data_IF_171881242220
#
_entry.id   IF_171881242220
#
_cell.length_a   1.000
_cell.length_b   1.000
_cell.length_c   1.000
_cell.angle_alpha   90.00
_cell.angle_beta   90.00
_cell.angle_gamma   90.00
#
_symmetry.space_group_name_H-M   'P 1'
#
loop_
_entity.id
_entity.type
_entity.pdbx_description
1 polymer ?
#
# COMPACT_ATOMS: atom_id res chain seq x y z
N UNK A 1 -39.12 -38.44 -3.56
CA UNK A 1 -39.55 -36.83 -4.17
C UNK A 1 -39.39 -36.75 -5.43
N UNK A 2 -40.27 -36.46 -6.13
CA UNK A 2 -40.49 -36.02 -7.82
C UNK A 2 -40.09 -35.09 -8.01
N UNK A 3 -38.53 -34.73 -8.85
CA UNK A 3 -37.97 -33.61 -8.85
C UNK A 3 -38.75 -33.02 -9.71
N UNK A 4 -38.92 -31.19 -9.66
CA UNK A 4 -39.65 -30.39 -10.47
C UNK A 4 -39.44 -30.30 -12.11
N UNK A 5 -39.84 -30.77 -12.79
CA UNK A 5 -39.86 -31.20 -14.30
C UNK A 5 -39.18 -29.75 -14.69
N UNK A 6 -39.98 -28.51 -13.89
CA UNK A 6 -39.32 -26.75 -15.39
C UNK A 6 -38.21 -26.29 -14.18
N UNK A 7 -37.52 -27.02 -13.44
CA UNK A 7 -36.29 -26.73 -12.74
C UNK A 7 -35.31 -26.15 -14.04
N UNK A 8 -34.33 -24.82 -14.11
CA UNK A 8 -33.59 -24.74 -15.11
C UNK A 8 -32.58 -25.68 -14.70
N UNK A 9 -32.10 -26.47 -15.94
CA UNK A 9 -30.60 -26.91 -15.65
C UNK A 9 -29.32 -26.37 -15.28
N UNK A 10 -29.11 -25.02 -15.16
CA UNK A 10 -28.22 -24.41 -14.79
C UNK A 10 -28.39 -23.94 -13.20
N UNK A 11 -29.46 -24.20 -12.74
CA UNK A 11 -29.53 -23.67 -11.36
C UNK A 11 -29.99 -25.41 -10.58
N UNK A 12 -29.20 -26.51 -10.99
CA UNK A 12 -29.41 -28.07 -10.38
C UNK A 12 -28.11 -27.48 -9.96
N UNK A 13 -28.26 -27.65 -8.02
CA UNK A 13 -26.96 -28.49 -7.24
C UNK A 13 -26.80 -29.94 -7.91
N UNK A 14 -25.25 -29.95 -8.22
CA UNK A 14 -24.71 -31.48 -8.35
C UNK A 14 -24.15 -31.59 -7.07
N UNK A 15 -23.72 -30.76 -6.21
CA UNK A 15 -22.35 -31.28 -5.55
C UNK A 15 -23.38 -31.85 -4.23
N UNK A 16 -22.73 -32.75 -3.55
CA UNK A 16 -23.00 -33.93 -2.36
C UNK A 16 -22.60 -32.79 -1.22
N UNK A 17 -22.88 -33.33 0.13
CA UNK A 17 -22.51 -32.30 0.96
C UNK A 17 -20.64 -32.78 1.39
N UNK A 18 -20.39 -33.88 0.87
CA UNK A 18 -19.04 -34.13 0.91
C UNK A 18 -18.04 -33.00 0.16
N UNK A 19 -18.59 -33.16 -1.45
CA UNK A 19 -17.62 -31.91 -2.24
C UNK A 19 -17.83 -30.93 -1.71
N UNK A 20 -19.00 -29.85 -1.05
CA UNK A 20 -18.93 -28.71 -0.92
C UNK A 20 -17.99 -28.63 0.59
N UNK A 21 -17.78 -29.73 1.61
CA UNK A 21 -17.07 -29.54 2.61
C UNK A 21 -15.82 -29.99 1.98
N UNK A 22 -14.98 -30.53 0.84
CA UNK A 22 -14.29 -30.42 0.83
C UNK A 22 -13.17 -29.21 -0.32
N UNK A 23 -14.29 -28.74 -0.57
CA UNK A 23 -14.39 -26.89 -1.62
C UNK A 23 -14.62 -26.02 -0.12
N UNK A 24 -15.15 -26.18 0.40
CA UNK A 24 -15.33 -25.54 1.71
C UNK A 24 -13.85 -25.59 2.85
N UNK A 25 -13.07 -26.14 2.66
CA UNK A 25 -11.73 -26.73 3.20
C UNK A 25 -10.67 -25.86 2.17
N UNK A 26 -10.58 -26.30 0.60
CA UNK A 26 -9.83 -25.76 -0.19
C UNK A 26 -10.24 -24.27 -0.44
N UNK A 27 -11.05 -23.82 -0.19
CA UNK A 27 -11.53 -22.63 -0.46
C UNK A 27 -11.41 -21.47 1.03
N UNK A 28 -10.62 -22.23 2.17
CA UNK A 28 -10.53 -21.82 3.84
C UNK A 28 -11.47 -21.09 3.87
N UNK A 29 -12.87 -21.10 3.71
CA UNK A 29 -14.21 -20.48 4.06
C UNK A 29 -14.36 -20.37 5.76
N UNK A 30 -13.79 -21.46 6.63
CA UNK A 30 -13.70 -20.96 7.94
C UNK A 30 -12.64 -19.38 8.71
N UNK A 31 -11.74 -19.42 7.35
CA UNK A 31 -11.04 -17.82 7.78
C UNK A 31 -11.85 -17.01 6.94
N UNK A 32 -12.13 -17.18 5.81
CA UNK A 32 -12.93 -16.07 5.02
C UNK A 32 -14.65 -15.50 5.65
N UNK A 33 -15.13 -16.29 6.06
CA UNK A 33 -15.74 -16.08 7.29
C UNK A 33 -16.28 -15.47 8.47
N UNK A 34 -14.75 -15.25 9.15
CA UNK A 34 -14.32 -14.85 10.44
C UNK A 34 -14.79 -13.40 10.51
N UNK A 35 -15.49 -13.23 11.23
CA UNK A 35 -15.70 -11.87 11.78
C UNK A 35 -14.82 -10.75 11.89
N UNK A 36 -14.53 -9.48 11.34
CA UNK A 36 -13.54 -8.84 11.95
C UNK A 36 -13.87 -8.11 12.65
N UNK A 37 -12.99 -8.11 13.88
CA UNK A 37 -12.75 -7.66 15.41
C UNK A 37 -12.94 -6.53 15.31
N UNK A 38 -11.99 -5.67 14.07
CA UNK A 38 -12.47 -4.10 13.84
C UNK A 38 -11.86 -4.11 12.29
N UNK A 39 -12.09 -3.15 11.77
CA UNK A 39 -10.85 -2.78 10.61
C UNK A 39 -10.15 -1.78 10.84
N UNK A 40 -9.18 -2.34 11.17
CA UNK A 40 -7.85 -1.72 10.85
C UNK A 40 -6.97 -0.81 9.75
N UNK A 41 -6.70 0.15 9.40
CA UNK A 41 -5.74 0.27 8.08
C UNK A 41 -4.64 -0.61 8.25
N UNK A 42 -3.91 -0.65 6.91
CA UNK A 42 -2.47 -1.28 7.13
C UNK A 42 -1.73 -0.22 7.83
N UNK A 43 -1.58 1.35 7.85
CA UNK A 43 -0.78 1.69 8.75
C UNK A 43 -1.37 1.54 10.49
N UNK A 44 -2.09 1.57 10.81
CA UNK A 44 -2.75 1.02 12.60
C UNK A 44 -2.00 -0.09 12.83
N UNK A 45 -2.05 -1.10 12.05
CA UNK A 45 -1.79 -2.32 12.52
C UNK A 45 -0.29 -2.32 12.53
N UNK A 46 0.64 -1.36 11.41
CA UNK A 46 1.79 -1.38 11.56
C UNK A 46 2.45 -1.01 12.62
N UNK A 47 1.41 0.45 13.19
CA UNK A 47 2.10 1.23 14.14
C UNK A 47 1.76 0.28 15.32
N UNK A 48 0.69 -0.73 15.61
CA UNK A 48 0.40 -1.57 16.62
C UNK A 48 1.86 -2.38 16.87
N UNK A 49 2.22 -3.19 15.50
CA UNK A 49 3.23 -4.18 15.55
C UNK A 49 4.41 -2.89 16.18
N UNK A 50 5.19 -1.80 15.70
CA UNK A 50 6.17 -0.92 15.75
C UNK A 50 6.22 -0.95 17.64
N UNK A 51 5.26 -0.45 18.06
CA UNK A 51 5.12 0.02 19.56
C UNK A 51 5.33 -1.56 20.16
N UNK A 52 5.03 -2.52 19.66
CA UNK A 52 4.61 -4.05 20.38
C UNK A 52 6.54 -4.11 20.58
N UNK A 53 7.07 -3.70 19.56
CA UNK A 53 8.58 -4.38 19.42
C UNK A 53 9.44 -3.08 18.32
N UNK A 54 9.66 -2.24 18.76
CA UNK A 54 10.55 -0.99 18.08
C UNK A 54 11.45 -1.32 17.91
N UNK A 55 12.69 -2.53 18.96
CA UNK A 55 14.18 -2.71 18.43
C UNK A 55 14.54 -3.84 17.19
N UNK A 56 13.06 -4.76 17.42
CA UNK A 56 13.22 -5.69 16.15
C UNK A 56 13.29 -4.57 14.64
N UNK A 57 14.39 -5.72 14.05
CA UNK A 57 14.73 -5.60 12.49
C UNK A 57 13.52 -5.70 11.75
N UNK A 58 12.85 -4.98 10.86
CA UNK A 58 11.62 -4.79 10.15
C UNK A 58 11.96 -5.04 8.59
N UNK A 59 12.59 -4.50 8.37
CA UNK A 59 13.37 -4.51 6.53
C UNK A 59 14.94 -4.43 6.77
N UNK A 60 15.35 -5.34 6.03
CA UNK A 60 16.78 -5.77 5.68
C UNK A 60 17.05 -6.35 3.94
N UNK A 61 17.94 -5.22 3.45
CA UNK A 61 18.24 -5.35 2.58
C UNK A 61 19.87 -4.76 2.12
N UNK A 62 20.30 -5.89 1.39
CA UNK A 62 22.21 -5.72 0.99
C UNK A 62 22.75 -5.04 2.31
N UNK A 63 22.59 -5.30 3.36
CA UNK A 63 23.51 -4.76 4.65
C UNK A 63 23.20 -3.76 5.32
N UNK A 64 21.98 -3.00 4.58
CA UNK A 64 21.66 -2.30 5.55
C UNK A 64 20.45 -2.70 6.20
N UNK A 65 19.87 -2.31 7.57
CA UNK A 65 19.08 -2.85 7.72
C UNK A 65 17.90 -1.92 9.07
N UNK A 66 16.81 -1.65 9.17
CA UNK A 66 15.82 -0.73 9.81
C UNK A 66 15.26 -1.39 10.78
N UNK A 67 14.77 -0.96 11.71
CA UNK A 67 14.09 -1.45 13.31
C UNK A 67 12.76 -0.97 12.53
N UNK A 68 11.41 -1.48 13.52
CA UNK A 68 10.38 -1.20 13.27
C UNK A 68 10.06 -0.08 14.03
N UNK A 69 10.68 0.15 14.81
CA UNK A 69 10.70 1.85 15.15
C UNK A 69 11.32 2.86 14.58
N UNK A 70 12.48 2.75 14.07
CA UNK A 70 13.31 3.72 13.00
C UNK A 70 12.15 3.35 11.51
N UNK A 71 11.70 2.54 11.02
CA UNK A 71 10.91 2.46 9.70
C UNK A 71 9.47 3.13 10.23
N UNK A 72 8.88 3.06 11.02
CA UNK A 72 7.47 3.73 11.12
C UNK A 72 7.53 5.43 11.62
N UNK A 73 8.64 5.85 12.54
CA UNK A 73 9.57 7.32 12.45
C UNK A 73 9.66 8.03 11.50
N UNK A 74 10.58 6.97 10.33
CA UNK A 74 10.77 7.45 9.39
C UNK A 74 9.68 7.66 8.00
N UNK A 75 8.70 6.68 8.24
CA UNK A 75 7.34 7.09 7.43
C UNK A 75 6.25 8.47 7.97
N UNK A 76 6.53 8.68 9.25
CA UNK A 76 5.58 9.48 9.87
C UNK A 76 6.00 10.65 9.55
N UNK A 77 7.56 11.19 9.55
CA UNK A 77 7.88 12.25 8.91
C UNK A 77 7.53 12.44 7.27
N UNK A 78 7.67 11.40 6.29
CA UNK A 78 7.14 11.43 5.00
C UNK A 78 5.77 11.87 4.99
N UNK A 79 5.05 10.88 5.96
CA UNK A 79 3.33 11.70 5.93
C UNK A 79 3.27 13.05 6.52
N UNK A 80 3.82 13.76 7.66
CA UNK A 80 3.92 15.22 7.66
C UNK A 80 3.59 15.85 6.40
N UNK A 81 5.23 15.70 5.64
CA UNK A 81 5.52 16.22 4.64
C UNK A 81 4.77 16.19 3.51
N UNK A 82 3.90 14.80 3.09
CA UNK A 82 3.18 14.42 2.04
C UNK A 82 1.47 15.66 2.20
N UNK A 83 0.92 15.47 3.48
CA UNK A 83 -0.09 15.88 4.54
C UNK A 83 0.39 17.41 4.20
N UNK A 84 1.59 17.93 4.32
CA UNK A 84 2.10 19.56 4.43
C UNK A 84 1.61 20.04 2.78
N UNK A 85 1.63 18.95 1.80
CA UNK A 85 1.67 19.47 0.66
C UNK A 85 -0.09 18.87 -0.77
N UNK A 86 -0.88 18.85 1.19
CA UNK A 86 -1.98 18.69 0.33
C UNK A 86 -2.62 17.30 -0.30
N UNK A 87 -1.56 16.09 0.15
CA UNK A 87 -1.62 14.58 0.26
C UNK A 87 -2.94 14.47 1.00
N UNK A 88 -3.90 13.61 0.65
CA UNK A 88 -4.68 12.90 1.39
C UNK A 88 -5.89 11.58 1.28
N UNK A 89 -6.79 10.94 2.16
CA UNK A 89 -7.49 10.37 1.12
C UNK A 89 -8.46 10.63 -0.22
N UNK A 90 -7.78 9.43 -1.41
CA UNK A 90 -8.61 9.55 -2.59
C UNK A 90 -7.81 9.89 -3.44
N UNK A 91 -6.13 10.43 -2.77
CA UNK A 91 -5.53 11.14 -3.81
C UNK A 91 -4.45 9.75 -3.91
N UNK A 92 -3.16 9.84 -5.21
CA UNK A 92 -2.47 9.26 -5.28
C UNK A 92 -1.27 9.30 -5.25
N UNK A 93 -0.34 8.76 -5.12
CA UNK A 93 1.51 9.08 -4.74
C UNK A 93 2.14 8.09 -5.65
N UNK A 94 2.92 8.85 -6.82
CA UNK A 94 3.54 7.92 -7.57
C UNK A 94 4.94 7.35 -6.87
N UNK A 95 5.58 6.12 -6.90
CA UNK A 95 6.67 5.70 -5.89
C UNK A 95 7.52 5.11 -7.45
N UNK A 96 8.77 6.04 -7.63
CA UNK A 96 9.21 5.38 -8.15
C UNK A 96 10.56 4.78 -7.95
N UNK A 97 10.97 3.77 -7.55
CA UNK A 97 11.90 2.77 -6.33
C UNK A 97 12.41 1.91 -6.69
N UNK A 98 13.72 1.79 -7.37
CA UNK A 98 14.28 0.36 -7.52
C UNK A 98 13.93 -0.64 -5.93
N UNK A 99 14.38 -2.13 -5.52
CA UNK A 99 13.92 -2.49 -4.00
C UNK A 99 15.39 -1.69 -3.36
N UNK A 100 14.80 -1.15 -1.98
CA UNK A 100 15.51 -0.94 -1.30
C UNK A 100 14.33 -0.61 0.37
N UNK A 101 15.14 -0.29 1.27
CA UNK A 101 14.90 -0.01 2.60
C UNK A 101 13.79 1.50 2.13
N UNK A 102 14.57 2.39 1.59
CA UNK A 102 13.46 3.89 1.28
C UNK A 102 12.34 3.23 0.69
N UNK A 103 12.09 2.59 -0.56
CA UNK A 103 11.12 2.09 -1.07
C UNK A 103 9.92 1.76 -0.12
N UNK A 104 10.32 0.86 1.05
CA UNK A 104 9.18 0.41 2.17
C UNK A 104 8.63 1.72 2.96
N UNK A 105 10.16 2.88 3.04
CA UNK A 105 9.42 3.97 3.97
C UNK A 105 8.57 5.04 3.48
N UNK A 106 8.33 4.47 1.71
CA UNK A 106 7.84 5.55 0.95
C UNK A 106 6.27 4.81 0.88
N UNK A 107 6.19 3.65 0.97
CA UNK A 107 5.11 3.07 1.13
C UNK A 107 4.27 3.39 2.32
N UNK A 108 4.99 3.46 3.47
CA UNK A 108 4.04 3.50 4.07
C UNK A 108 3.87 4.55 4.64
N UNK A 109 4.67 5.42 4.12
CA UNK A 109 4.10 7.13 4.65
C UNK A 109 3.40 7.60 3.43
N UNK A 110 3.12 7.36 2.72
CA UNK A 110 2.45 7.31 1.65
C UNK A 110 0.99 6.88 2.23
N UNK A 111 0.94 5.69 2.66
CA UNK A 111 -0.26 4.85 3.34
C UNK A 111 -0.67 5.24 4.45
N UNK A 112 0.10 5.92 5.34
CA UNK A 112 -0.07 7.02 6.80
C UNK A 112 -1.16 8.45 6.35
N UNK A 113 -1.07 8.95 5.34
CA UNK A 113 -1.89 9.91 4.68
C UNK A 113 -3.19 9.76 4.19
N UNK A 114 -3.65 8.04 4.42
CA UNK A 114 -4.89 7.62 3.48
C UNK A 114 -4.83 7.82 1.70
N UNK A 115 -3.72 8.40 1.46
CA UNK A 115 -3.42 8.24 -0.52
C UNK A 115 -2.88 6.89 -0.80
N UNK A 116 -3.19 6.56 -1.85
CA UNK A 116 -3.15 5.38 -2.60
C UNK A 116 -1.36 5.60 -3.41
N UNK A 117 -0.49 4.85 -2.93
CA UNK A 117 0.60 4.90 -3.66
C UNK A 117 0.38 4.17 -5.37
N UNK A 118 0.94 4.46 -6.17
CA UNK A 118 1.00 3.79 -7.28
C UNK A 118 3.26 3.63 -8.00
N UNK A 119 2.78 2.35 -7.59
CA UNK A 119 4.58 1.68 -7.86
C UNK A 119 4.46 1.74 -9.38
N UNK A 120 6.13 2.14 -9.61
CA UNK A 120 6.40 2.29 -10.91
C UNK A 120 7.70 1.88 -10.73
N UNK A 121 8.03 0.50 -11.53
CA UNK A 121 9.52 0.17 -11.53
C UNK A 121 10.67 0.92 -12.07
N UNK A 122 11.51 1.17 -11.77
CA UNK A 122 12.28 2.32 -12.64
C UNK A 122 13.00 1.89 -14.06
N UNK A 123 13.28 0.34 -14.16
CA UNK A 123 13.63 -0.61 -15.18
C UNK A 123 12.98 -0.57 -16.43
N UNK A 124 11.34 -0.06 -16.13
CA UNK A 124 10.20 0.24 -17.41
C UNK A 124 11.17 1.31 -17.97
N UNK A 125 10.12 1.38 -19.73
CA UNK A 125 11.00 2.29 -20.49
C UNK A 125 9.83 3.33 -20.46
N UNK A 126 10.69 5.07 -20.42
CA UNK A 126 9.74 6.12 -20.06
C UNK A 126 8.53 6.57 -20.58
N UNK A 127 8.00 5.84 -21.71
CA UNK A 127 6.63 5.71 -22.42
C UNK A 127 5.62 5.22 -21.63
N UNK A 128 6.01 4.01 -20.37
CA UNK A 128 5.55 3.71 -19.58
C UNK A 128 5.40 4.02 -18.59
N UNK A 129 6.21 4.72 -17.80
CA UNK A 129 6.40 5.54 -16.67
C UNK A 129 5.11 6.74 -16.89
N UNK A 130 5.09 7.67 -18.51
CA UNK A 130 4.45 8.54 -18.46
C UNK A 130 3.11 8.40 -18.51
N UNK A 131 2.79 6.72 -19.21
CA UNK A 131 1.67 5.81 -19.68
C UNK A 131 0.75 6.40 -18.11
N UNK A 132 1.52 5.69 -16.81
CA UNK A 132 1.36 5.43 -15.43
C UNK A 132 0.90 6.83 -14.96
N UNK A 133 1.86 7.88 -15.17
CA UNK A 133 1.76 8.97 -14.18
C UNK A 133 0.42 9.90 -14.91
N UNK A 134 0.12 9.91 -16.73
CA UNK A 134 -0.58 10.31 -17.12
C UNK A 134 -2.18 9.60 -16.37
N UNK A 135 -2.27 8.65 -16.44
CA UNK A 135 -3.20 7.78 -16.47
C UNK A 135 -3.78 7.69 -14.65
N UNK A 136 -2.64 7.83 -13.73
CA UNK A 136 -2.95 7.81 -12.22
C UNK A 136 -3.47 9.46 -11.84
N UNK A 137 -2.74 9.94 -12.63
CA UNK A 137 -2.93 10.93 -12.44
C UNK A 137 -2.25 11.67 -10.50
N UNK A 138 -1.46 11.43 -10.58
CA UNK A 138 -0.89 11.31 -8.83
C UNK A 138 -0.79 13.01 -8.27
N UNK A 139 -0.89 13.61 -7.38
CA UNK A 139 -0.59 14.44 -7.00
C UNK A 139 0.77 14.75 -6.43
N UNK A 140 1.55 13.58 -5.81
CA UNK A 140 2.96 14.33 -6.31
C UNK A 140 3.81 12.49 -6.64
N UNK A 141 4.89 12.40 -6.88
CA UNK A 141 6.09 11.45 -7.07
C UNK A 141 6.91 11.49 -6.39
N UNK A 142 7.17 10.41 -5.68
CA UNK A 142 8.74 10.37 -4.47
C UNK A 142 9.55 9.42 -5.30
N UNK A 143 10.89 9.84 -5.05
CA UNK A 143 11.96 8.55 -6.03
C UNK A 143 12.89 9.08 -5.05
N UNK A 144 14.39 8.52 -5.17
CA UNK A 144 15.73 9.13 -4.62
C UNK A 144 16.70 9.78 -5.73
N UNK A 145 17.11 10.39 -5.34
CA UNK A 145 18.03 12.10 -6.28
C UNK A 145 18.43 10.94 -7.74
N UNK A 146 18.91 9.63 -7.46
CA UNK A 146 19.41 9.23 -8.93
C UNK A 146 18.36 9.18 -10.01
N UNK A 147 17.61 9.04 -9.61
CA UNK A 147 16.21 8.51 -10.59
C UNK A 147 15.21 9.61 -10.68
N UNK A 148 15.15 10.45 -9.70
CA UNK A 148 14.75 11.85 -10.20
C UNK A 148 14.75 12.66 -11.50
N UNK A 149 15.89 12.19 -12.48
CA UNK A 149 15.94 12.59 -13.52
C UNK A 149 14.80 12.39 -14.56
N UNK A 150 14.37 10.81 -14.13
CA UNK A 150 13.19 10.08 -15.10
C UNK A 150 11.99 10.56 -14.86
N UNK A 151 11.84 11.21 -14.02
CA UNK A 151 10.66 12.09 -13.81
C UNK A 151 10.52 13.85 -14.35
N UNK A 152 11.58 14.17 -14.49
CA UNK A 152 11.83 15.48 -14.62
C UNK A 152 10.82 15.52 -16.36
N UNK A 153 10.39 17.02 -16.08
CA UNK A 153 9.14 17.35 -17.30
C UNK A 153 8.28 17.22 -17.27
N UNK A 154 7.81 16.29 -16.18
CA UNK A 154 6.34 15.80 -15.98
C UNK A 154 6.07 16.88 -15.17
N UNK A 155 4.52 16.94 -15.12
CA UNK A 155 3.63 17.99 -14.25
C UNK A 155 3.56 17.45 -13.18
N UNK A 156 4.14 17.07 -12.18
CA UNK A 156 4.11 16.24 -10.61
C UNK A 156 5.08 16.68 -10.27
N UNK A 157 4.73 16.86 -8.65
CA UNK A 157 5.65 17.48 -7.75
C UNK A 157 6.60 16.15 -7.39
N UNK A 158 7.50 16.80 -7.40
CA UNK A 158 8.66 15.38 -7.22
C UNK A 158 9.35 15.84 -5.88
N UNK A 159 9.40 14.26 -4.75
CA UNK A 159 9.97 14.51 -3.67
C UNK A 159 11.07 13.99 -3.72
N UNK A 160 12.35 13.91 -3.26
CA UNK A 160 13.08 13.25 -2.93
C UNK A 160 12.91 12.60 -1.15
N UNK A 161 13.08 11.46 -1.49
CA UNK A 161 13.16 10.67 0.17
C UNK A 161 14.04 10.83 1.18
N UNK A 162 15.34 11.53 0.63
CA UNK A 162 16.47 11.72 1.06
C UNK A 162 16.83 13.45 1.50
N UNK A 163 15.63 14.01 1.26
CA UNK A 163 15.25 15.56 1.35
C UNK A 163 15.76 15.58 2.78
N UNK A 164 16.40 16.47 3.07
CA UNK A 164 16.66 16.94 4.39
C UNK A 164 15.45 17.51 5.45
N UNK A 165 14.82 18.29 4.63
CA UNK A 165 13.60 19.13 5.47
C UNK A 165 12.68 17.93 5.70
N UNK A 166 12.96 16.55 5.12
CA UNK A 166 11.93 15.37 6.39
C UNK A 166 12.62 15.35 7.82
N UNK A 167 13.61 15.72 8.12
CA UNK A 167 14.35 15.29 9.38
C UNK A 167 13.66 15.63 10.58
N UNK A 168 13.47 17.17 9.92
CA UNK A 168 12.84 18.28 10.85
C UNK A 168 11.14 18.19 10.97
N UNK A 169 10.39 16.92 10.35
CA UNK A 169 9.14 16.53 10.89
C UNK A 169 8.73 16.03 12.03
N UNK A 170 7.80 16.02 12.43
CA UNK A 170 7.38 14.96 13.47
C UNK A 170 7.55 13.25 13.66
N UNK A 171 8.02 12.70 14.58
CA UNK A 171 8.17 11.10 14.25
C UNK A 171 6.64 10.34 14.89
N UNK A 172 5.44 11.23 14.88
CA UNK A 172 4.71 10.70 15.45
C UNK A 172 3.36 10.54 14.44
N UNK A 173 2.51 9.96 14.41
CA UNK A 173 1.69 9.73 13.26
C UNK A 173 1.32 10.80 12.93
N UNK A 174 0.78 11.36 11.35
CA UNK A 174 -0.57 12.65 11.48
C UNK A 174 -1.67 12.34 11.91
N UNK A 175 -2.51 13.31 12.50
CA UNK A 175 -3.76 13.43 13.35
C UNK A 175 -5.03 12.86 12.84
N UNK A 176 -5.28 12.63 11.38
CA UNK A 176 -6.24 12.43 10.92
C UNK A 176 -5.72 10.29 10.21
N UNK A 177 -6.36 9.51 10.97
CA UNK A 177 -5.44 8.00 10.77
C UNK A 177 -6.44 7.66 9.66
N UNK A 178 -6.13 7.04 8.45
CA UNK A 178 -6.66 6.63 7.43
C UNK A 178 -7.75 5.40 7.67
N UNK A 179 -8.64 5.30 7.16
CA UNK A 179 -9.35 4.49 7.59
C UNK A 179 -9.18 3.32 6.64
N UNK A 180 -9.78 1.90 7.26
CA UNK A 180 -9.51 0.90 6.41
C UNK A 180 -10.23 0.81 5.18
N UNK A 181 -11.37 1.27 4.41
CA UNK A 181 -11.42 1.22 3.38
C UNK A 181 -10.93 2.11 2.65
N UNK A 182 -9.91 2.85 2.65
CA UNK A 182 -8.99 3.52 1.66
C UNK A 182 -8.37 2.65 0.69
N UNK A 183 -8.33 3.20 -0.58
CA UNK A 183 -7.62 2.58 -1.62
C UNK A 183 -6.09 2.85 -0.77
N UNK A 184 -5.41 1.43 -0.90
CA UNK A 184 -3.84 1.38 -0.42
C UNK A 184 -3.49 1.66 -1.53
N UNK A 185 -3.34 1.11 -2.95
CA UNK A 185 -3.23 0.86 -3.82
C UNK A 185 -3.75 1.40 -5.37
N UNK A 186 -2.65 1.29 -6.41
CA UNK A 186 -3.00 0.78 -7.41
C UNK A 186 -1.96 0.33 -8.61
N UNK A 187 -2.47 -0.70 -9.06
CA UNK A 187 -0.86 -1.20 -9.85
C UNK A 187 -1.78 -1.55 -11.14
N UNK A 188 -0.71 -1.50 -12.12
CA UNK A 188 -1.13 -1.40 -13.92
C UNK A 188 -0.33 -2.35 -13.94
N UNK A 189 -1.63 -3.66 -15.22
CA UNK A 189 -1.14 -4.82 -15.63
C UNK A 189 -0.63 -4.34 -17.13
#
# INVERSE_FOLDING_TARGET
MSADANRRLLSMDLDDDEELDELDEWGNRAALDKPLTASLSIPAMFAEQAARDPGAIAVSFRGSNITYGELDQSANRLAHLLVERGVGPGQRVALLFPRSVEAVVAILGVLKTGAAYVPIDPSVPDARIEFVLSDSAPVAAISIADQMHRLSGRAVAMIDINDPTMTSQPVTPPQDEPDADDIAYLIYT
#
